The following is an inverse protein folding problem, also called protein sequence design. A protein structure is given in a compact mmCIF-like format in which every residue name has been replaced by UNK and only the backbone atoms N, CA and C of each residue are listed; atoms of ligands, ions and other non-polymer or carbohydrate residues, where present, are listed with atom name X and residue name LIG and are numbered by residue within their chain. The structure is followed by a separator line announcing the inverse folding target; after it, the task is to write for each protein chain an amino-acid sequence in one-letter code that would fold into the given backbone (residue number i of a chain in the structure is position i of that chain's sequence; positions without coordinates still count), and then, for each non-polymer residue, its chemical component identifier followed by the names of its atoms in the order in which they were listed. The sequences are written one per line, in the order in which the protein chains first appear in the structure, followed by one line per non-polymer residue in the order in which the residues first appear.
data_IF_443881913171
#
_entry.id   IF_443881913171
#
_cell.length_a   1.000
_cell.length_b   1.000
_cell.length_c   1.000
_cell.angle_alpha   90.00
_cell.angle_beta   90.00
_cell.angle_gamma   90.00
#
_symmetry.space_group_name_H-M   'P 1'
#
loop_
_entity.id
_entity.type
_entity.pdbx_description
1 polymer ?
#
# COMPACT_ATOMS: atom_id res chain seq x y z
N UNK A 1 -14.75 -17.14 2.40
CA UNK A 1 -15.04 -16.72 3.75
C UNK A 1 -14.46 -15.86 4.35
N UNK A 2 -15.45 -14.57 4.75
CA UNK A 2 -14.56 -13.72 4.93
C UNK A 2 -13.34 -13.40 6.30
N UNK A 3 -12.73 -12.81 5.35
CA UNK A 3 -10.97 -12.79 6.78
C UNK A 3 -11.64 -12.48 8.18
N UNK A 4 -11.59 -13.50 9.11
CA UNK A 4 -11.94 -12.63 10.46
C UNK A 4 -10.73 -12.61 10.99
N UNK A 5 -10.39 -11.51 11.72
CA UNK A 5 -9.21 -10.77 12.59
C UNK A 5 -9.67 -10.93 13.97
N UNK A 6 -9.19 -11.43 14.75
CA UNK A 6 -9.45 -11.74 15.84
C UNK A 6 -10.96 -12.15 16.07
N UNK A 7 -11.36 -12.66 15.96
CA UNK A 7 -13.05 -12.91 15.90
C UNK A 7 -14.07 -12.09 15.39
N UNK A 8 -13.20 -10.64 14.51
CA UNK A 8 -14.02 -9.89 13.94
C UNK A 8 -14.33 -9.80 12.45
N UNK A 9 -15.30 -9.50 12.15
CA UNK A 9 -15.20 -9.89 10.50
C UNK A 9 -14.85 -8.73 9.89
N UNK A 10 -14.02 -8.68 8.75
CA UNK A 10 -14.03 -7.71 8.07
C UNK A 10 -13.91 -7.59 6.62
N UNK A 11 -14.68 -7.32 6.33
CA UNK A 11 -15.99 -7.43 4.87
C UNK A 11 -15.76 -6.17 4.40
N UNK A 12 -15.70 -5.22 4.77
CA UNK A 12 -15.71 -3.81 4.15
C UNK A 12 -14.85 -3.40 3.44
N UNK A 13 -14.37 -3.18 2.28
CA UNK A 13 -13.10 -2.41 1.45
C UNK A 13 -13.62 -1.15 1.41
N UNK A 14 -12.42 -0.56 1.99
CA UNK A 14 -12.22 1.18 1.85
C UNK A 14 -11.23 1.45 1.38
N UNK A 15 -10.94 2.83 1.12
CA UNK A 15 -9.88 3.37 1.00
C UNK A 15 -9.81 4.89 1.33
N UNK A 16 -8.44 5.61 1.48
CA UNK A 16 -8.12 6.82 1.63
C UNK A 16 -7.23 7.86 0.97
N UNK A 17 -7.26 8.53 0.49
CA UNK A 17 -6.14 9.33 -0.01
C UNK A 17 -4.56 9.65 0.84
N UNK A 18 -3.52 9.09 0.61
CA UNK A 18 -1.97 8.86 1.26
C UNK A 18 -1.90 10.29 1.11
N UNK A 19 -1.83 11.12 -0.56
CA UNK A 19 -1.98 12.49 -1.04
C UNK A 19 -2.65 11.85 -1.98
N UNK A 20 -2.20 13.46 -3.38
CA UNK A 20 -3.12 13.98 -4.28
C UNK A 20 -2.51 12.58 -5.16
N UNK A 21 -1.85 11.88 -4.87
CA UNK A 21 -1.54 11.17 -6.22
C UNK A 21 -1.77 9.42 -5.91
N UNK A 22 -2.17 9.42 -4.40
CA UNK A 22 -1.82 7.52 -4.44
C UNK A 22 -3.44 7.74 -3.07
N UNK A 23 -4.06 6.05 -3.25
CA UNK A 23 -5.28 5.58 -2.43
C UNK A 23 -4.97 4.70 -1.86
N UNK A 24 -4.70 4.48 -0.78
CA UNK A 24 -4.75 3.34 0.44
C UNK A 24 -6.02 2.54 0.39
N UNK A 25 -5.82 1.42 0.35
CA UNK A 25 -7.22 0.39 0.57
C UNK A 25 -7.13 -0.48 1.06
N UNK A 26 -7.73 -0.54 2.07
CA UNK A 26 -7.92 -1.78 3.11
C UNK A 26 -9.25 -1.97 3.27
N UNK A 27 -9.38 -3.55 4.46
CA UNK A 27 -10.28 -3.88 4.87
C UNK A 27 -10.63 -3.52 6.28
N UNK A 28 -11.72 -3.00 6.50
CA UNK A 28 -12.25 -2.82 8.24
C UNK A 28 -13.77 -3.48 8.29
N UNK A 29 -13.91 -3.54 9.24
CA UNK A 29 -15.53 -3.98 9.85
C UNK A 29 -16.61 -2.78 9.68
N UNK A 30 -17.48 -3.02 9.39
CA UNK A 30 -18.75 -1.87 9.23
C UNK A 30 -18.36 -0.62 10.53
N UNK A 31 -17.97 0.46 10.20
CA UNK A 31 -17.55 1.91 10.82
C UNK A 31 -18.90 2.06 11.55
N UNK A 32 -19.80 2.43 10.14
CA UNK A 32 -20.99 3.36 10.58
C UNK A 32 -22.53 2.06 11.47
N UNK A 33 -22.01 1.11 11.42
CA UNK A 33 -22.98 0.43 12.71
C UNK A 33 -22.20 0.89 14.04
N UNK A 34 -21.03 1.81 14.17
CA UNK A 34 -20.82 1.88 15.80
C UNK A 34 -21.37 3.18 16.16
N UNK A 35 -21.85 3.14 17.33
CA UNK A 35 -22.99 4.47 17.92
C UNK A 35 -22.34 5.85 17.73
N UNK A 36 -22.73 6.72 17.23
CA UNK A 36 -21.73 8.12 17.13
C UNK A 36 -21.13 8.43 15.62
N UNK A 37 -20.97 7.41 14.51
CA UNK A 37 -20.65 7.24 13.84
C UNK A 37 -21.39 7.37 12.42
N UNK A 38 -21.48 7.80 12.03
CA UNK A 38 -22.62 8.14 10.62
C UNK A 38 -22.01 7.70 9.00
N UNK A 39 -22.14 7.08 8.02
CA UNK A 39 -21.15 6.87 6.78
C UNK A 39 -20.72 7.99 6.53
N UNK A 40 -21.95 9.51 6.75
CA UNK A 40 -21.43 10.51 6.20
C UNK A 40 -20.20 11.02 6.94
N UNK A 41 -20.15 11.38 8.47
CA UNK A 41 -18.89 11.48 8.77
C UNK A 41 -17.77 10.61 8.37
N UNK A 42 -17.32 9.10 8.02
CA UNK A 42 -16.39 8.57 7.77
C UNK A 42 -15.86 9.50 6.16
N UNK A 43 -17.11 9.80 5.32
CA UNK A 43 -16.40 10.50 4.46
C UNK A 43 -16.25 11.59 4.66
N UNK A 44 -16.89 12.62 5.14
CA UNK A 44 -16.81 14.32 5.61
C UNK A 44 -15.83 14.57 6.11
N UNK A 45 -15.59 13.74 7.36
CA UNK A 45 -14.35 14.08 8.84
C UNK A 45 -13.05 13.49 8.42
N UNK A 46 -13.25 12.05 7.53
CA UNK A 46 -11.67 11.10 7.65
C UNK A 46 -11.24 10.97 6.01
N UNK A 47 -12.53 11.43 5.26
CA UNK A 47 -11.61 11.53 3.61
C UNK A 47 -12.19 9.44 3.39
N UNK A 48 -12.77 8.70 4.05
CA UNK A 48 -13.05 7.44 3.13
C UNK A 48 -13.24 7.36 1.82
N UNK A 49 -13.81 6.81 0.95
CA UNK A 49 -14.12 6.28 -0.20
C UNK A 49 -14.80 4.72 -0.22
N UNK A 50 -15.59 4.92 -0.59
CA UNK A 50 -16.48 3.50 -0.29
C UNK A 50 -16.10 2.53 -1.26
N UNK A 51 -15.73 1.59 -1.16
CA UNK A 51 -15.77 -0.03 -2.13
C UNK A 51 -16.31 0.78 -3.46
N UNK A 52 -17.53 0.62 -3.79
CA UNK A 52 -17.62 1.49 -5.12
C UNK A 52 -17.52 2.48 -5.49
N UNK A 53 -16.87 3.22 -5.06
CA UNK A 53 -16.33 4.58 -5.44
C UNK A 53 -14.86 4.46 -6.14
N UNK A 54 -14.54 3.62 -5.50
CA UNK A 54 -12.94 2.91 -5.47
C UNK A 54 -12.18 3.42 -7.08
N UNK A 55 -13.65 2.55 -8.03
CA UNK A 55 -13.43 2.55 -9.06
C UNK A 55 -13.63 4.06 -10.05
N UNK A 56 -13.80 4.78 -9.68
CA UNK A 56 -13.69 6.14 -9.92
C UNK A 56 -12.99 7.21 -9.12
N UNK A 57 -12.20 6.56 -8.36
CA UNK A 57 -10.59 7.01 -7.92
C UNK A 57 -9.99 7.28 -9.34
N UNK A 58 -9.73 8.39 -9.31
CA UNK A 58 -8.17 7.97 -10.04
C UNK A 58 -7.07 8.27 -10.02
N UNK A 59 -6.72 7.96 -8.71
CA UNK A 59 -5.62 7.74 -8.04
C UNK A 59 -5.21 6.41 -8.17
N UNK A 60 -4.31 5.65 -8.43
CA UNK A 60 -3.25 4.71 -8.03
C UNK A 60 -3.85 4.09 -6.77
N UNK A 61 -4.38 2.90 -6.84
CA UNK A 61 -5.07 1.88 -5.54
C UNK A 61 -3.49 1.34 -4.90
N UNK A 62 -3.08 1.47 -3.57
CA UNK A 62 -2.29 0.44 -2.90
C UNK A 62 -2.87 -0.07 -2.05
N UNK A 63 -2.79 -1.45 -1.82
CA UNK A 63 -3.34 -2.74 -0.46
C UNK A 63 -2.01 -2.60 -0.03
N UNK A 64 -1.76 -2.55 1.00
CA UNK A 64 -1.15 -3.50 2.12
C UNK A 64 0.56 -3.23 2.50
N UNK A 65 0.51 -1.98 1.56
CA UNK A 65 1.84 -1.33 1.42
C UNK A 65 2.56 -0.71 2.85
N UNK A 66 3.85 -1.05 3.28
CA UNK A 66 4.52 -0.49 4.60
C UNK A 66 4.70 1.20 4.61
N UNK A 67 4.93 1.57 3.24
CA UNK A 67 4.95 2.88 2.85
C UNK A 67 4.29 3.12 1.32
N UNK A 68 3.74 4.26 1.35
CA UNK A 68 3.15 5.75 2.22
C UNK A 68 1.91 4.60 3.19
N UNK A 69 2.05 5.22 4.42
CA UNK A 69 0.71 5.07 5.12
C UNK A 69 0.01 6.50 5.30
N UNK A 70 -1.15 5.94 5.62
CA UNK A 70 -2.36 7.56 5.78
C UNK A 70 -2.07 7.52 7.28
N UNK A 71 -2.36 8.85 7.99
CA UNK A 71 -2.34 9.13 9.47
C UNK A 71 -3.63 7.87 10.10
N UNK A 72 -3.26 7.24 11.22
CA UNK A 72 -4.32 6.56 11.76
C UNK A 72 -5.10 8.06 12.87
N UNK A 73 -6.64 7.83 13.17
CA UNK A 73 -7.00 8.62 13.43
C UNK A 73 -7.56 7.58 14.79
N UNK A 74 -8.53 8.00 15.79
CA UNK A 74 -8.98 6.96 16.86
C UNK A 74 -9.88 8.23 17.48
N UNK A 75 -11.28 7.76 18.35
CA UNK A 75 -12.66 8.50 18.53
C UNK A 75 -12.78 7.57 19.63
N UNK A 76 -12.74 8.05 20.98
CA UNK A 76 -13.69 7.45 21.90
C UNK A 76 -15.36 7.30 21.51
N UNK A 77 -15.61 6.75 21.77
CA UNK A 77 -17.09 6.36 21.70
C UNK A 77 -18.02 6.70 22.83
N UNK A 78 -19.36 7.19 23.02
CA UNK A 78 -20.22 7.15 24.08
C UNK A 78 -20.89 5.95 24.42
N UNK A 79 -20.32 5.22 24.79
CA UNK A 79 -21.27 3.87 24.88
C UNK A 79 -21.82 3.99 26.21
N UNK A 80 -23.01 3.46 26.43
CA UNK A 80 -23.82 3.40 27.60
C UNK A 80 -23.01 2.34 28.33
N UNK A 81 -23.44 2.28 29.26
CA UNK A 81 -22.71 1.47 30.68
C UNK A 81 -22.99 0.11 30.64
N UNK A 82 -22.40 -0.40 29.60
CA UNK A 82 -22.57 -2.28 29.05
C UNK A 82 -20.99 -2.51 28.93
N UNK A 83 -20.55 -3.46 29.89
CA UNK A 83 -19.26 -3.98 30.01
C UNK A 83 -18.65 -4.30 28.86
N UNK A 84 -19.86 -4.89 27.58
CA UNK A 84 -19.09 -5.43 26.46
C UNK A 84 -19.30 -4.70 25.26
N UNK A 85 -19.50 -3.29 25.49
CA UNK A 85 -19.27 -2.33 23.84
C UNK A 85 -17.61 -1.75 24.39
N UNK A 86 -17.63 -1.69 22.92
CA UNK A 86 -16.59 -1.13 22.64
C UNK A 86 -16.28 0.31 22.77
N UNK A 87 -15.11 0.38 23.55
CA UNK A 87 -15.02 2.42 24.25
C UNK A 87 -14.32 3.11 22.91
N UNK A 88 -13.66 2.43 22.20
CA UNK A 88 -13.13 3.49 21.00
C UNK A 88 -13.05 2.62 19.82
N UNK A 89 -12.63 3.43 18.53
CA UNK A 89 -12.54 3.22 17.25
C UNK A 89 -11.39 4.21 16.88
N UNK A 90 -10.52 3.20 15.57
CA UNK A 90 -9.61 4.03 14.87
C UNK A 90 -9.61 3.57 13.84
N UNK A 91 -9.44 3.98 12.58
CA UNK A 91 -9.36 3.96 11.09
C UNK A 91 -8.08 4.65 10.43
N UNK A 92 -7.52 4.94 9.51
CA UNK A 92 -6.91 5.48 8.47
C UNK A 92 -7.79 7.01 8.18
N UNK A 93 -7.22 8.12 8.30
CA UNK A 93 -7.39 9.39 7.57
C UNK A 93 -7.07 9.99 6.53
N UNK A 94 -7.61 10.57 5.26
CA UNK A 94 -7.14 11.09 4.14
C UNK A 94 -6.27 12.14 4.54
N UNK A 95 -5.04 12.59 3.97
CA UNK A 95 -4.10 13.26 4.55
C UNK A 95 -4.65 15.12 4.54
N UNK A 96 -5.39 15.26 3.76
CA UNK A 96 -6.11 16.60 3.87
C UNK A 96 -7.57 16.46 4.89
N UNK A 97 -7.36 15.84 5.41
CA UNK A 97 -8.66 15.33 6.79
C UNK A 97 -8.67 15.47 8.16
N UNK A 98 -7.24 15.59 8.26
CA UNK A 98 -6.67 15.49 9.61
C UNK A 98 -7.42 17.22 10.52
N UNK A 99 -7.41 17.92 10.09
CA UNK A 99 -8.49 19.07 10.61
C UNK A 99 -9.43 19.53 11.15
N UNK A 100 -10.46 18.39 9.97
CA UNK A 100 -11.58 18.28 9.71
C UNK A 100 -11.77 17.15 11.27
N UNK A 101 -11.47 16.05 10.88
CA UNK A 101 -11.12 14.88 12.09
C UNK A 101 -10.90 15.58 13.35
N UNK A 102 -10.10 16.38 13.47
CA UNK A 102 -10.14 16.67 14.88
C UNK A 102 -11.03 17.87 15.34
N UNK A 103 -11.64 18.28 14.59
CA UNK A 103 -12.68 19.38 14.68
C UNK A 103 -13.97 18.03 15.30
N UNK A 104 -14.04 17.35 14.57
CA UNK A 104 -15.20 16.29 14.81
C UNK A 104 -14.40 15.02 15.95
N UNK A 105 -13.57 15.59 16.99
CA UNK A 105 -13.38 14.65 18.45
C UNK A 105 -12.54 13.49 17.71
N UNK A 106 -11.93 13.32 16.54
CA UNK A 106 -11.08 12.30 16.09
C UNK A 106 -9.35 12.60 16.92
N UNK A 107 -9.01 11.94 17.43
CA UNK A 107 -7.27 12.43 17.54
C UNK A 107 -6.24 11.13 16.92
N UNK A 108 -5.28 11.96 16.69
CA UNK A 108 -4.13 11.74 15.90
C UNK A 108 -3.92 10.10 16.36
N UNK A 109 -4.21 8.84 16.40
CA UNK A 109 -3.45 8.03 17.02
C UNK A 109 -1.66 7.72 16.42
N UNK A 110 -2.01 8.07 15.20
CA UNK A 110 -0.35 7.30 14.53
C UNK A 110 -0.40 8.51 13.28
N UNK A 111 0.99 9.10 12.99
CA UNK A 111 1.53 10.14 12.18
C UNK A 111 1.63 9.14 10.76
N UNK A 112 0.90 9.87 9.74
CA UNK A 112 0.70 9.00 8.00
C UNK A 112 2.77 8.63 8.38
N UNK A 113 3.20 8.36 7.48
CA UNK A 113 4.55 8.16 6.76
C UNK A 113 4.81 8.27 5.17
N UNK A 114 5.79 8.36 4.98
CA UNK A 114 6.24 8.30 3.53
C UNK A 114 7.61 7.18 3.19
N UNK A 115 7.61 6.94 2.07
CA UNK A 115 8.84 6.12 1.36
C UNK A 115 10.12 6.74 1.45
N UNK A 116 10.92 6.19 2.02
CA UNK A 116 12.31 6.83 2.63
C UNK A 116 13.30 6.78 0.87
N UNK A 117 14.04 7.13 0.49
CA UNK A 117 14.11 6.64 -0.94
C UNK A 117 15.74 6.91 -0.44
N UNK A 118 16.86 6.33 -0.13
CA UNK A 118 18.00 6.07 -0.04
C UNK A 118 18.86 5.68 -1.18
N UNK A 119 20.57 5.77 -1.11
CA UNK A 119 21.24 5.13 -1.36
C UNK A 119 22.58 5.42 -0.58
N UNK A 120 23.41 4.70 -0.16
CA UNK A 120 24.65 4.30 0.60
C UNK A 120 25.64 3.56 -0.20
N UNK A 121 26.31 3.30 0.35
CA UNK A 121 27.38 2.45 -0.34
C UNK A 121 27.26 0.60 -0.16
N UNK A 122 26.54 0.07 0.67
CA UNK A 122 25.98 -1.11 1.02
C UNK A 122 24.41 -1.49 0.45
N UNK A 123 23.84 -0.33 0.11
CA UNK A 123 22.68 -0.44 0.17
C UNK A 123 21.77 0.60 -1.14
N UNK A 124 21.32 0.08 -1.87
CA UNK A 124 20.73 1.40 -3.11
C UNK A 124 18.72 1.12 -2.69
N UNK A 125 18.19 1.96 -3.04
CA UNK A 125 16.81 2.10 -3.24
C UNK A 125 16.24 1.40 -4.76
N UNK A 126 16.32 0.52 -5.01
CA UNK A 126 15.89 0.11 -6.33
C UNK A 126 14.14 0.74 -6.64
N UNK A 127 14.07 0.88 -7.67
CA UNK A 127 12.74 1.84 -8.37
C UNK A 127 12.35 1.07 -9.40
N UNK A 128 10.80 0.43 -9.54
CA UNK A 128 10.34 -0.18 -10.56
C UNK A 128 8.87 0.47 -10.81
N UNK A 129 8.35 0.96 -12.20
CA UNK A 129 7.20 1.88 -11.90
C UNK A 129 5.86 0.48 -12.58
N UNK A 130 5.11 0.57 -12.02
CA UNK A 130 3.68 -0.48 -12.26
C UNK A 130 2.44 -0.07 -12.02
N UNK A 131 1.38 0.30 -13.04
CA UNK A 131 0.09 0.66 -12.86
C UNK A 131 0.29 1.94 -12.31
N UNK A 132 1.33 2.94 -12.84
CA UNK A 132 1.53 4.49 -12.21
C UNK A 132 2.31 4.70 -11.13
N UNK A 133 2.29 3.82 -10.51
CA UNK A 133 3.08 3.34 -8.90
C UNK A 133 4.46 3.16 -9.37
N UNK A 134 5.55 4.18 -8.01
CA UNK A 134 7.13 3.70 -8.60
C UNK A 134 6.83 2.85 -6.65
N UNK A 135 7.39 1.41 -7.34
CA UNK A 135 7.38 0.70 -6.41
C UNK A 135 8.79 0.23 -5.56
N UNK A 136 9.16 0.62 -4.52
CA UNK A 136 10.37 0.89 -4.36
C UNK A 136 10.99 -0.18 -2.87
N UNK A 137 11.87 -1.19 -3.42
CA UNK A 137 12.63 -1.58 -2.23
C UNK A 137 14.27 -1.82 -1.93
N UNK A 138 14.65 -1.67 -0.57
CA UNK A 138 16.08 -1.92 -0.85
C UNK A 138 16.77 -3.31 -1.17
N UNK A 139 17.88 -2.73 -2.09
CA UNK A 139 18.71 -3.69 -2.43
C UNK A 139 20.03 -3.89 -2.64
N UNK A 140 21.47 -4.87 -2.61
CA UNK A 140 22.34 -4.72 -2.38
C UNK A 140 23.42 -3.56 -3.54
N UNK A 141 24.25 -2.74 -3.17
CA UNK A 141 24.28 -2.10 -4.49
C UNK A 141 25.05 -2.83 -5.61
N UNK A 142 26.12 -3.89 -5.03
CA UNK A 142 26.31 -4.18 -5.65
C UNK A 142 25.42 -5.57 -6.77
N UNK A 143 24.84 -5.91 -6.59
CA UNK A 143 23.51 -6.58 -7.16
C UNK A 143 22.99 -5.43 -7.77
N UNK A 144 22.74 -4.47 -7.35
CA UNK A 144 22.14 -3.45 -8.10
C UNK A 144 23.40 -3.12 -9.61
N UNK A 145 24.04 -2.73 -8.98
CA UNK A 145 24.98 -1.88 -10.23
C UNK A 145 25.14 -3.43 -11.53
N UNK A 146 24.94 -4.54 -11.42
CA UNK A 146 25.39 -5.68 -11.85
C UNK A 146 24.27 -6.15 -12.77
N UNK A 147 22.79 -5.89 -11.96
CA UNK A 147 21.37 -6.01 -12.85
C UNK A 147 20.46 -5.42 -13.14
N UNK A 148 20.73 -3.88 -12.83
CA UNK A 148 19.85 -2.57 -12.99
C UNK A 148 19.45 -2.79 -14.38
N UNK A 149 20.28 -2.28 -15.16
CA UNK A 149 19.82 -2.28 -16.74
C UNK A 149 18.75 -3.70 -16.95
N UNK A 150 19.40 -4.81 -17.05
CA UNK A 150 18.32 -6.37 -17.65
C UNK A 150 17.01 -6.13 -16.67
N UNK A 151 16.88 -5.93 -15.48
CA UNK A 151 15.76 -5.71 -14.65
C UNK A 151 14.98 -4.74 -14.95
N UNK A 152 15.47 -3.66 -15.52
CA UNK A 152 14.67 -2.25 -16.00
C UNK A 152 14.18 -1.54 -14.42
N UNK A 153 15.52 -1.26 -13.60
CA UNK A 153 15.62 -0.83 -12.52
C UNK A 153 16.14 0.72 -12.69
N UNK A 154 15.01 1.63 -11.97
CA UNK A 154 15.59 2.79 -11.56
C UNK A 154 16.21 3.12 -10.50
N UNK A 155 17.19 4.37 -10.71
CA UNK A 155 17.97 4.63 -9.76
C UNK A 155 17.22 5.76 -8.54
N UNK A 156 17.66 5.84 -7.11
CA UNK A 156 17.03 6.80 -6.32
C UNK A 156 17.24 8.21 -7.25
N UNK A 157 18.53 8.46 -7.81
CA UNK A 157 18.45 9.83 -8.31
C UNK A 157 17.39 10.11 -9.39
N UNK A 158 16.49 9.38 -10.21
CA UNK A 158 16.24 9.80 -11.35
C UNK A 158 14.51 9.73 -10.47
N UNK A 159 14.48 9.74 -9.17
CA UNK A 159 12.83 10.39 -8.29
C UNK A 159 13.29 11.57 -7.97
N UNK A 160 13.05 12.27 -8.72
CA UNK A 160 13.54 14.37 -8.75
C UNK A 160 12.44 15.00 -8.01
N UNK A 161 11.04 14.58 -8.53
CA UNK A 161 9.99 15.67 -8.45
C UNK A 161 9.19 15.04 -7.26
N UNK A 162 8.34 16.39 -6.50
CA UNK A 162 7.70 15.55 -5.57
C UNK A 162 6.51 14.74 -5.66
N UNK A 163 5.93 15.18 -7.10
CA UNK A 163 4.93 14.32 -7.77
C UNK A 163 5.68 12.58 -7.80
N UNK A 164 6.26 12.50 -8.19
CA UNK A 164 7.17 11.21 -8.38
C UNK A 164 7.21 10.71 -7.13
N UNK A 165 7.95 11.32 -6.23
CA UNK A 165 8.27 10.84 -4.28
C UNK A 165 6.80 10.75 -3.92
N UNK A 166 5.23 10.95 -4.59
CA UNK A 166 4.60 11.13 -3.54
C UNK A 166 3.88 9.53 -4.83
N UNK A 167 4.22 9.44 -5.85
CA UNK A 167 4.05 7.84 -5.98
C UNK A 167 4.56 6.83 -5.77
N UNK A 168 5.62 6.92 -5.08
CA UNK A 168 6.85 5.98 -4.25
C UNK A 168 5.91 4.95 -3.48
N UNK A 169 6.06 3.64 -3.44
CA UNK A 169 5.79 2.53 -2.48
C UNK A 169 6.27 1.62 -2.40
N UNK A 170 6.16 1.26 -0.75
CA UNK A 170 7.16 -0.28 -0.32
C UNK A 170 6.88 -1.18 0.23
N UNK A 171 6.56 -2.59 -0.37
CA UNK A 171 6.01 -3.56 0.25
C UNK A 171 4.65 -3.89 0.56
N UNK A 172 4.24 -2.83 -0.84
CA UNK A 172 2.55 -3.19 -1.25
C UNK A 172 2.63 -4.55 -2.01
N UNK A 173 1.20 -4.98 -1.68
CA UNK A 173 0.55 -6.38 -1.66
C UNK A 173 -0.03 -6.08 -3.23
N UNK A 174 -0.03 -5.02 -3.13
CA UNK A 174 -0.96 -4.19 -5.10
C UNK A 174 -0.88 -2.86 -5.31
N UNK A 175 -0.43 -2.12 -5.99
CA UNK A 175 0.33 -3.35 -7.31
C UNK A 175 1.91 -3.67 -6.65
N UNK A 176 1.92 -5.13 -7.31
CA UNK A 176 3.61 -5.75 -6.82
C UNK A 176 4.30 -5.53 -8.13
N UNK A 177 5.08 -5.44 -9.03
CA UNK A 177 5.98 -5.82 -10.05
C UNK A 177 6.08 -7.17 -9.98
N UNK A 178 6.15 -7.99 -10.88
CA UNK A 178 7.03 -9.61 -11.28
C UNK A 178 8.29 -9.55 -9.99
N UNK A 179 8.21 -10.62 -10.37
CA UNK A 179 9.61 -11.28 -9.45
C UNK A 179 10.32 -12.16 -10.63
N UNK A 180 11.58 -12.24 -10.68
CA UNK A 180 12.20 -12.93 -11.26
C UNK A 180 13.55 -13.32 -11.09
N UNK A 181 14.08 -15.13 -11.18
CA UNK A 181 15.27 -15.11 -10.73
C UNK A 181 16.30 -15.81 -11.30
N UNK A 182 17.42 -15.62 -11.06
CA UNK A 182 19.24 -15.75 -11.90
C UNK A 182 19.41 -17.04 -11.02
N UNK A 183 20.37 -17.89 -11.75
CA UNK A 183 21.14 -18.87 -10.98
C UNK A 183 23.00 -18.55 -11.07
N UNK A 184 22.92 -17.99 -9.92
CA UNK A 184 25.06 -17.34 -10.15
C UNK A 184 25.67 -18.46 -10.26
N UNK A 185 26.63 -18.45 -11.23
CA UNK A 185 27.65 -19.58 -11.31
C UNK A 185 28.19 -20.22 -10.01
N UNK A 186 28.01 -19.70 -8.79
CA UNK A 186 28.29 -20.00 -7.19
C UNK A 186 27.16 -21.23 -6.97
N UNK A 187 26.68 -21.43 -7.96
CA UNK A 187 25.08 -22.42 -7.79
C UNK A 187 23.87 -21.45 -6.55
N UNK A 188 24.05 -20.64 -6.50
CA UNK A 188 23.46 -19.64 -5.56
C UNK A 188 22.27 -19.05 -6.25
N UNK A 189 20.77 -18.79 -5.85
CA UNK A 189 19.46 -18.07 -6.62
C UNK A 189 20.25 -16.71 -5.80
N UNK A 190 20.07 -15.31 -6.91
CA UNK A 190 19.58 -14.12 -7.14
C UNK A 190 18.21 -13.99 -7.46
N UNK A 191 17.23 -13.10 -6.32
CA UNK A 191 16.09 -12.82 -6.81
C UNK A 191 15.52 -11.49 -6.39
N UNK A 192 14.73 -10.74 -7.47
CA UNK A 192 14.47 -9.66 -7.36
C UNK A 192 13.12 -9.42 -8.07
N UNK A 193 12.93 -8.02 -8.06
CA UNK A 193 11.74 -7.55 -8.63
C UNK A 193 12.47 -7.04 -10.08
N UNK A 194 11.60 -7.19 -11.16
CA UNK A 194 11.50 -6.55 -12.58
C UNK A 194 10.73 -5.65 -13.33
N UNK A 195 10.76 -4.67 -14.19
CA UNK A 195 10.39 -3.85 -14.99
C UNK A 195 9.52 -5.13 -15.79
N UNK A 196 7.92 -5.22 -15.50
CA UNK A 196 7.59 -6.14 -16.58
C UNK A 196 7.57 -6.30 -17.97
N UNK A 197 7.21 -4.32 -18.00
CA UNK A 197 7.20 -4.19 -19.50
C UNK A 197 8.37 -4.22 -20.17
N UNK A 198 9.99 -4.63 -19.47
CA UNK A 198 10.81 -4.48 -20.22
C UNK A 198 11.46 -6.18 -19.42
N UNK A 199 10.69 -7.40 -20.42
CA UNK A 199 11.43 -8.38 -18.96
C UNK A 199 13.30 -8.40 -19.57
N UNK A 200 13.93 -8.87 -18.40
CA UNK A 200 15.60 -9.58 -19.07
C UNK A 200 15.04 -10.64 -19.67
N UNK A 201 16.26 -10.06 -21.15
CA UNK A 201 16.17 -11.29 -22.35
C UNK A 201 17.25 -11.84 -22.50
N UNK A 202 18.25 -11.47 -21.43
CA UNK A 202 19.69 -12.33 -21.19
C UNK A 202 19.78 -12.91 -20.02
N UNK A 203 20.71 -14.04 -20.04
CA UNK A 203 21.04 -15.03 -18.28
C UNK A 203 19.73 -15.99 -18.54
N UNK A 204 20.55 -16.76 -17.96
CA UNK A 204 19.74 -17.80 -17.14
C UNK A 204 18.39 -17.79 -16.45
N UNK A 205 17.79 -16.21 -16.39
CA UNK A 205 16.71 -15.84 -15.82
C UNK A 205 15.21 -16.81 -16.03
N UNK A 206 15.13 -17.24 -14.15
CA UNK A 206 13.82 -18.30 -14.68
C UNK A 206 12.59 -17.87 -13.18
N UNK A 207 11.61 -18.48 -13.22
CA UNK A 207 10.17 -18.23 -12.25
C UNK A 207 9.74 -17.22 -12.35
N UNK A 208 9.76 -16.15 -13.02
CA UNK A 208 9.28 -14.84 -13.92
C UNK A 208 7.92 -14.97 -13.42
N UNK A 209 7.35 -13.81 -12.58
CA UNK A 209 6.13 -14.20 -12.18
C UNK A 209 5.59 -12.31 -12.63
N UNK A 210 4.24 -12.78 -12.69
CA UNK A 210 3.49 -11.47 -13.64
C UNK A 210 3.35 -10.62 -12.53
N UNK A 211 3.14 -9.42 -12.47
CA UNK A 211 2.61 -8.33 -11.85
C UNK A 211 1.15 -8.40 -11.20
N UNK A 212 1.31 -7.72 -9.93
CA UNK A 212 -0.37 -8.38 -9.15
C UNK A 212 -0.44 -6.65 -9.25
N UNK A 213 -1.48 -6.69 -10.06
CA UNK A 213 -2.45 -5.28 -10.16
C UNK A 213 -3.54 -5.21 -9.23
N UNK A 214 -3.99 -4.17 -8.75
CA UNK A 214 -5.35 -3.80 -8.02
C UNK A 214 -6.57 -4.60 -9.01
N UNK A 215 -7.60 -5.12 -8.03
CA UNK A 215 -8.94 -5.64 -9.02
C UNK A 215 -8.52 -6.96 -10.18
N UNK A 216 -7.37 -6.94 -10.25
CA UNK A 216 -6.64 -8.48 -10.64
C UNK A 216 -6.40 -9.23 -9.66
N UNK A 217 -6.81 -9.49 -8.51
CA UNK A 217 -7.19 -10.87 -7.83
C UNK A 217 -7.69 -11.91 -8.61
N UNK A 218 -6.87 -13.20 -8.88
CA UNK A 218 -7.44 -14.07 -9.58
C UNK A 218 -8.26 -14.87 -8.35
N UNK A 219 -9.58 -14.40 -8.71
CA UNK A 219 -10.84 -15.47 -7.90
C UNK A 219 -10.25 -16.26 -7.24
N UNK A 220 -10.36 -16.32 -5.80
CA UNK A 220 -9.81 -17.04 -4.94
C UNK A 220 -10.18 -18.34 -5.60
N UNK A 221 -8.75 -19.72 -5.76
CA UNK A 221 -9.37 -20.43 -6.59
C UNK A 221 -10.45 -21.15 -5.31
N UNK A 222 -11.22 -21.55 -5.59
CA UNK A 222 -11.43 -22.01 -4.66
C UNK A 222 -11.31 -23.40 -3.97
N UNK A 223 -10.78 -23.71 -2.65
CA UNK A 223 -9.90 -25.11 -2.50
C UNK A 223 -11.49 -25.28 -1.63
N UNK A 224 -11.55 -26.45 -2.74
CA UNK A 224 -12.46 -27.73 -3.01
C UNK A 224 -11.74 -28.65 -1.74
#
# INVERSE_FOLDING_TARGET
MAPTQRGKKRDQVTGVLVNANLCYVFTTKDLAALSGISPADLTAQLGHIAEAQLAATAQPKVVGANAPKPPRVSKRLTTGAVAAAQGSVSTYCAYNKLGTARSAGWRLAKAGNSVAIRSSGKTVTAVVEVDGVLYCWPMNSADFDQYNDELGLKLPSTVTTAAERNRCVRGARFPQPGRISLRLDTGSVFSSFYDSDNPPTTGEWFNATQPLLYGNTPAAAGGG
#
